data_IF_292350585593
#
_entry.id   IF_292350585593
#
_cell.length_a   1.000
_cell.length_b   1.000
_cell.length_c   1.000
_cell.angle_alpha   90.00
_cell.angle_beta   90.00
_cell.angle_gamma   90.00
#
_symmetry.space_group_name_H-M   'P 1'
#
loop_
_entity.id
_entity.type
_entity.pdbx_description
1 polymer ?
#
# COMPACT_ATOMS: atom_id res chain seq x y z
N UNK A 1 13.52 -6.38 -8.42
CA UNK A 1 13.15 -5.10 -9.46
C UNK A 1 13.67 -4.36 -7.71
N UNK A 2 14.39 -3.06 -8.72
CA UNK A 2 14.85 -1.59 -7.91
C UNK A 2 13.34 -1.08 -7.58
N UNK A 3 13.97 -0.15 -6.55
CA UNK A 3 12.93 0.82 -6.13
C UNK A 3 12.86 1.61 -6.97
N UNK A 4 13.59 2.53 -7.38
CA UNK A 4 13.16 3.27 -9.11
C UNK A 4 12.37 2.56 -10.15
N UNK A 5 12.75 1.08 -10.12
CA UNK A 5 12.01 0.20 -11.40
C UNK A 5 10.11 0.07 -10.60
N UNK A 6 10.14 0.15 -9.51
CA UNK A 6 8.70 0.39 -8.60
C UNK A 6 8.11 1.12 -8.61
N UNK A 7 8.69 2.06 -8.49
CA UNK A 7 7.91 4.16 -8.53
C UNK A 7 7.62 3.88 -10.08
N UNK A 8 8.62 3.96 -10.58
CA UNK A 8 8.06 3.35 -12.58
C UNK A 8 6.72 2.90 -12.79
N UNK A 9 6.69 2.03 -11.97
CA UNK A 9 5.73 0.91 -12.41
C UNK A 9 4.40 1.38 -11.64
N UNK A 10 4.37 1.94 -10.35
CA UNK A 10 3.54 2.69 -9.54
C UNK A 10 2.79 4.19 -10.28
N UNK A 11 4.10 4.64 -11.12
CA UNK A 11 3.57 5.79 -12.09
C UNK A 11 2.61 5.53 -13.24
N UNK A 12 3.38 4.12 -13.96
CA UNK A 12 2.77 3.99 -15.10
C UNK A 12 1.12 3.20 -14.87
N UNK A 13 0.75 2.71 -13.25
CA UNK A 13 -0.19 2.13 -13.00
C UNK A 13 -1.74 3.17 -12.65
N UNK A 14 -0.70 4.36 -12.02
CA UNK A 14 -1.74 5.31 -11.75
C UNK A 14 -1.74 6.90 -12.58
N UNK A 15 -1.20 6.44 -14.03
CA UNK A 15 -1.29 7.46 -14.47
C UNK A 15 -0.26 8.50 -14.53
N UNK A 16 0.25 8.42 -13.48
CA UNK A 16 0.80 10.21 -12.77
C UNK A 16 2.10 9.77 -13.55
N UNK A 17 3.09 11.35 -13.92
CA UNK A 17 4.41 11.45 -14.51
C UNK A 17 5.01 12.14 -13.46
N UNK A 18 6.13 11.66 -12.61
CA UNK A 18 7.13 12.70 -12.13
C UNK A 18 8.19 12.91 -12.68
N UNK A 19 8.65 13.73 -12.20
CA UNK A 19 10.50 14.21 -12.46
C UNK A 19 11.25 13.54 -11.80
N UNK A 20 12.64 13.19 -12.59
CA UNK A 20 13.75 12.58 -11.98
C UNK A 20 13.57 12.54 -10.84
N UNK A 21 13.85 13.83 -9.99
CA UNK A 21 14.19 14.39 -8.61
C UNK A 21 13.36 13.60 -7.99
N UNK A 22 11.98 13.63 -8.22
CA UNK A 22 10.67 12.81 -7.18
C UNK A 22 10.77 11.87 -7.56
N UNK A 23 11.33 11.10 -8.82
CA UNK A 23 11.33 9.34 -8.79
C UNK A 23 12.70 9.22 -7.86
N UNK A 24 13.61 9.60 -7.91
CA UNK A 24 14.63 9.38 -7.17
C UNK A 24 14.07 9.46 -5.51
N UNK A 25 13.98 10.51 -5.37
CA UNK A 25 13.59 10.69 -3.87
C UNK A 25 12.57 9.93 -2.89
N UNK A 26 11.42 9.90 -4.21
CA UNK A 26 10.00 8.77 -3.62
C UNK A 26 11.02 7.18 -3.71
N UNK A 27 12.04 6.64 -4.64
CA UNK A 27 12.87 5.66 -4.69
C UNK A 27 13.86 5.56 -3.45
N UNK A 28 14.60 5.78 -2.42
CA UNK A 28 15.08 6.51 -1.51
C UNK A 28 14.11 5.92 0.10
N UNK A 29 13.18 5.87 -0.33
CA UNK A 29 12.48 6.20 1.08
C UNK A 29 11.54 4.63 0.94
N UNK A 30 11.22 3.96 -0.06
CA UNK A 30 11.43 3.00 -0.05
C UNK A 30 11.43 1.33 0.34
N UNK A 31 10.49 0.47 1.12
CA UNK A 31 11.51 -0.19 1.67
C UNK A 31 10.81 -1.50 1.15
N UNK A 32 11.54 -2.46 1.05
CA UNK A 32 10.96 -3.86 0.49
C UNK A 32 10.84 -4.85 1.45
N UNK A 33 10.00 -5.86 1.43
CA UNK A 33 9.48 -6.60 2.94
C UNK A 33 9.13 -7.72 1.91
N UNK A 34 9.26 -9.32 2.67
CA UNK A 34 9.35 -10.51 1.98
C UNK A 34 8.36 -11.00 3.62
N UNK A 35 7.56 -11.72 3.18
CA UNK A 35 6.32 -12.56 3.78
C UNK A 35 6.45 -14.11 3.23
N UNK A 36 6.42 -14.87 3.96
CA UNK A 36 6.13 -16.49 3.81
C UNK A 36 4.49 -16.52 3.46
N UNK A 37 3.94 -17.33 2.96
CA UNK A 37 2.41 -18.13 3.28
C UNK A 37 2.44 -17.67 3.95
N UNK A 38 0.81 -17.42 4.62
CA UNK A 38 0.56 -17.95 6.48
C UNK A 38 0.94 -16.38 7.06
N UNK A 39 2.07 -15.87 6.88
CA UNK A 39 2.43 -14.87 7.95
C UNK A 39 1.60 -13.58 7.48
N UNK A 40 1.46 -12.85 8.84
CA UNK A 40 0.74 -11.57 9.13
C UNK A 40 1.64 -10.65 8.91
N UNK A 41 1.22 -9.97 7.75
CA UNK A 41 1.83 -8.52 7.46
C UNK A 41 1.09 -7.04 8.44
N UNK A 42 0.03 -7.34 8.74
CA UNK A 42 0.04 -6.35 9.45
C UNK A 42 -1.48 -7.56 10.37
N UNK A 43 -1.06 -6.76 12.05
CA UNK A 43 -2.12 -7.68 12.99
C UNK A 43 -3.44 -6.48 13.19
N UNK A 44 -4.58 -7.05 13.92
CA UNK A 44 -5.47 -6.53 14.61
C UNK A 44 -4.64 -5.44 15.79
N UNK A 45 -5.56 -4.14 15.25
CA UNK A 45 -4.40 -3.62 16.84
C UNK A 45 -3.39 -2.88 16.93
N UNK A 46 -2.65 -2.99 15.43
CA UNK A 46 -1.21 -2.23 15.12
C UNK A 46 -1.97 -1.15 14.24
N UNK A 47 -0.94 0.06 14.22
CA UNK A 47 -1.58 1.43 13.06
C UNK A 47 -1.05 1.11 12.12
N UNK A 48 -1.77 1.25 11.04
CA UNK A 48 -1.25 1.02 9.37
C UNK A 48 -0.74 2.84 8.80
N UNK A 49 0.79 2.55 9.20
CA UNK A 49 1.32 3.34 8.46
C UNK A 49 2.50 3.77 7.68
N UNK A 50 1.70 2.71 6.06
CA UNK A 50 2.33 2.96 5.08
C UNK A 50 1.50 2.32 4.31
N UNK A 51 1.51 2.89 3.48
CA UNK A 51 0.66 2.08 1.83
C UNK A 51 1.59 0.77 1.11
N UNK A 52 1.25 -0.26 0.84
CA UNK A 52 2.31 -1.27 0.22
C UNK A 52 1.59 -1.59 -1.27
N UNK A 53 2.60 -2.01 -1.82
CA UNK A 53 2.30 -2.38 -3.50
C UNK A 53 3.43 -3.63 -3.34
N UNK A 54 2.58 -4.50 -3.94
CA UNK A 54 2.55 -6.04 -4.46
C UNK A 54 3.59 -6.21 -5.41
N UNK A 55 5.36 -6.42 -5.63
CA UNK A 55 5.96 -7.12 -6.45
C UNK A 55 5.59 -8.17 -6.98
N UNK A 56 5.32 -9.12 -6.27
CA UNK A 56 4.98 -10.55 -6.69
C UNK A 56 4.20 -11.43 -5.38
N UNK A 57 3.46 -12.17 -5.66
CA UNK A 57 2.43 -12.38 -4.74
C UNK A 57 0.88 -12.27 -4.25
N UNK A 58 0.68 -12.50 -3.33
CA UNK A 58 -0.62 -12.12 -3.29
C UNK A 58 -0.87 -12.32 -1.38
N UNK A 59 -1.89 -10.84 -1.17
CA UNK A 59 -2.08 -10.31 0.25
C UNK A 59 -4.00 -10.66 0.03
N UNK A 60 -4.65 -10.85 1.46
CA UNK A 60 -5.61 -10.84 1.62
C UNK A 60 -6.07 -9.74 2.80
N UNK A 61 -6.88 -8.86 2.54
CA UNK A 61 -7.29 -7.95 3.74
C UNK A 61 -8.52 -8.47 3.82
N UNK A 62 -8.41 -8.79 5.66
CA UNK A 62 -9.54 -9.42 6.18
C UNK A 62 -10.28 -8.98 8.02
N UNK A 63 -11.38 -9.02 8.47
CA UNK A 63 -11.58 -9.18 9.76
C UNK A 63 -12.44 -10.08 10.11
N UNK A 64 -12.75 -9.93 11.75
CA UNK A 64 -13.27 -10.52 12.26
C UNK A 64 -14.47 -10.24 12.72
N UNK A 65 -16.19 -10.89 12.30
CA UNK A 65 -17.33 -10.88 13.25
C UNK A 65 -17.76 -11.53 12.99
N UNK A 66 -18.35 -12.03 14.39
CA UNK A 66 -19.42 -13.25 15.13
C UNK A 66 -18.33 -14.50 14.78
N UNK A 67 -16.74 -13.90 15.17
CA UNK A 67 -15.56 -15.29 15.27
C UNK A 67 -15.89 -15.82 13.46
N UNK A 68 -16.03 -15.10 12.76
CA UNK A 68 -15.53 -15.75 11.45
C UNK A 68 -14.87 -14.61 10.62
N UNK A 69 -14.17 -15.14 9.62
CA UNK A 69 -13.26 -14.15 8.77
C UNK A 69 -13.88 -13.79 7.88
N UNK A 70 -13.94 -12.54 7.26
CA UNK A 70 -14.93 -11.96 6.68
C UNK A 70 -13.74 -11.35 5.74
N UNK A 71 -12.95 -11.48 4.28
CA UNK A 71 -12.71 -11.27 3.27
C UNK A 71 -12.76 -10.11 2.85
N UNK A 72 -12.08 -8.59 3.37
CA UNK A 72 -12.65 -7.42 2.53
C UNK A 72 -12.10 -7.51 1.32
N UNK A 73 -10.58 -7.88 0.95
CA UNK A 73 -10.19 -7.02 -0.19
C UNK A 73 -8.72 -8.23 -0.48
N UNK A 74 -8.80 -8.50 -1.84
CA UNK A 74 -7.11 -9.17 -2.22
C UNK A 74 -6.87 -8.86 -3.47
N UNK A 75 -5.58 -8.95 -2.76
CA UNK A 75 -4.91 -7.82 -3.52
C UNK A 75 -3.27 -9.00 -4.53
N UNK A 76 -3.21 -8.46 -5.96
CA UNK A 76 -2.03 -9.04 -6.77
C UNK A 76 -1.31 -8.37 -6.65
N UNK A 77 -0.41 -8.87 -8.21
CA UNK A 77 0.75 -8.21 -8.36
C UNK A 77 0.40 -6.59 -8.72
N UNK A 78 1.11 -5.11 -8.52
CA UNK A 78 1.10 -4.21 -8.80
C UNK A 78 0.23 -3.37 -7.92
N UNK A 79 -0.93 -4.61 -7.06
CA UNK A 79 -2.15 -4.11 -6.52
C UNK A 79 -1.48 -3.23 -4.93
N UNK A 80 -2.55 -1.93 -4.75
CA UNK A 80 -1.76 -1.19 -3.69
C UNK A 80 -2.81 -1.70 -2.24
N UNK A 81 -2.17 -2.04 -1.38
CA UNK A 81 -2.92 -2.88 0.23
C UNK A 81 -2.78 -1.28 1.17
N UNK A 82 -3.99 -1.10 1.76
CA UNK A 82 -4.00 0.25 2.71
C UNK A 82 -4.85 -0.47 3.55
N UNK A 83 -4.82 0.03 4.64
CA UNK A 83 -6.10 -0.02 5.84
C UNK A 83 -6.85 1.39 5.82
N UNK A 84 -7.07 2.16 5.40
CA UNK A 84 -7.57 3.77 5.05
C UNK A 84 -7.61 4.20 6.13
N UNK A 85 -8.46 3.75 6.82
CA UNK A 85 -9.16 4.41 8.37
C UNK A 85 -7.59 4.33 9.10
N UNK A 86 -7.22 3.19 9.77
CA UNK A 86 -6.11 3.12 10.50
C UNK A 86 -5.00 4.11 9.76
N UNK A 87 -5.19 4.31 8.57
CA UNK A 87 -3.81 4.92 8.41
C UNK A 87 -4.21 6.43 8.38
N UNK A 88 -5.40 6.52 7.60
CA UNK A 88 -5.97 7.72 7.75
C UNK A 88 -5.63 8.82 9.23
N UNK A 89 -6.43 8.06 10.04
CA UNK A 89 -6.90 8.57 11.54
C UNK A 89 -5.85 8.11 12.21
N UNK A 90 -4.84 7.12 12.12
CA UNK A 90 -3.70 6.78 12.89
C UNK A 90 -4.10 5.77 14.01
N UNK A 91 -5.44 5.43 14.24
CA UNK A 91 -5.53 4.55 15.01
C UNK A 91 -5.58 2.84 15.23
N UNK A 92 -5.68 1.98 15.83
CA UNK A 92 -5.22 0.62 15.88
C UNK A 92 -6.47 0.27 14.52
N UNK A 93 -6.06 -0.46 13.74
CA UNK A 93 -6.79 -1.38 12.55
C UNK A 93 -7.53 -2.49 13.54
N UNK A 94 -9.11 -2.83 12.92
CA UNK A 94 -9.74 -3.70 12.40
C UNK A 94 -9.23 -4.84 11.75
N UNK A 95 -8.85 -4.67 10.90
CA UNK A 95 -8.41 -5.13 9.52
C UNK A 95 -6.90 -5.71 9.81
N UNK A 96 -7.04 -7.26 9.12
CA UNK A 96 -5.58 -8.13 9.58
C UNK A 96 -5.55 -8.08 7.61
N UNK A 97 -3.98 -7.82 7.65
CA UNK A 97 -3.55 -8.32 6.02
C UNK A 97 -2.21 -10.13 6.73
N UNK A 98 -2.65 -10.53 5.45
CA UNK A 98 -1.89 -11.96 5.56
C UNK A 98 -1.23 -12.34 3.86
N UNK A 99 -0.42 -12.77 3.90
CA UNK A 99 0.17 -13.80 2.58
C UNK A 99 -0.91 -14.49 2.64
N UNK A 100 -1.16 -14.85 1.14
CA UNK A 100 -1.83 -15.85 0.99
C UNK A 100 -0.67 -16.98 0.24
N UNK A 101 0.56 -16.33 -0.48
CA UNK A 101 1.42 -17.02 -0.89
C UNK A 101 2.90 -16.44 -0.79
N UNK A 102 4.35 -17.23 -0.88
CA UNK A 102 4.97 -16.31 -0.60
C UNK A 102 5.04 -15.07 -1.50
N UNK A 103 5.41 -13.85 -0.81
CA UNK A 103 5.12 -12.28 -1.25
C UNK A 103 5.91 -11.04 -1.15
N UNK A 104 6.56 -10.70 -2.17
CA UNK A 104 7.41 -9.39 -2.22
C UNK A 104 6.44 -8.03 -2.42
N UNK A 105 7.09 -7.39 -1.61
CA UNK A 105 5.80 -5.88 -1.34
C UNK A 105 6.67 -4.87 -1.28
N UNK A 106 6.89 -3.30 -1.66
CA UNK A 106 6.78 -2.40 -1.05
C UNK A 106 6.20 -1.50 -0.07
N UNK A 107 6.83 -1.41 0.97
CA UNK A 107 6.35 -0.18 1.39
C UNK A 107 6.84 1.19 1.39
N UNK A 108 5.54 1.96 1.41
CA UNK A 108 5.53 3.85 0.97
C UNK A 108 5.16 3.99 2.39
N UNK A 109 6.45 4.62 3.14
CA UNK A 109 5.95 5.24 4.48
C UNK A 109 5.10 6.44 4.60
N UNK A 110 3.85 6.55 5.50
CA UNK A 110 3.25 7.41 5.46
C UNK A 110 4.35 8.71 5.72
N UNK A 111 5.10 8.48 6.83
CA UNK A 111 5.64 10.09 6.93
C UNK A 111 6.37 10.19 5.75
N UNK A 112 7.11 9.71 5.21
CA UNK A 112 7.85 10.25 4.09
C UNK A 112 6.99 10.65 3.25
N UNK A 113 5.75 9.69 2.65
CA UNK A 113 5.18 10.39 1.81
C UNK A 113 4.77 11.84 2.27
N UNK A 114 4.31 11.77 3.13
CA UNK A 114 3.85 13.48 3.46
C UNK A 114 5.29 14.38 3.25
N UNK A 115 6.01 14.05 3.50
CA UNK A 115 7.72 15.10 3.91
C UNK A 115 7.69 14.92 2.49
N UNK A 116 7.73 14.44 1.29
CA UNK A 116 7.83 14.40 0.13
C UNK A 116 7.19 15.27 -0.53
N UNK A 117 5.98 14.97 -0.36
CA UNK A 117 5.13 15.85 -0.52
C UNK A 117 5.03 16.99 -0.40
N UNK A 118 5.72 17.76 0.53
CA UNK A 118 5.76 18.86 1.21
C UNK A 118 6.97 19.75 0.27
N UNK A 119 7.71 18.49 -0.48
CA UNK A 119 8.80 18.99 -1.20
C UNK A 119 8.62 19.28 -2.67
N UNK A 120 7.56 18.40 -2.73
CA UNK A 120 7.09 17.43 -4.43
C UNK A 120 6.13 17.96 -5.16
N UNK A 121 5.74 18.90 -5.44
CA UNK A 121 3.97 19.14 -6.25
C UNK A 121 3.29 17.72 -6.94
N UNK A 122 4.54 17.23 -7.56
CA UNK A 122 4.05 15.93 -8.34
C UNK A 122 3.82 15.02 -7.88
N UNK A 123 4.47 14.50 -6.31
CA UNK A 123 4.69 13.40 -5.74
C UNK A 123 3.33 13.82 -4.73
N UNK A 124 2.47 15.06 -4.84
CA UNK A 124 1.34 14.76 -3.96
C UNK A 124 -0.41 14.53 -4.79
N UNK A 125 0.27 14.48 -6.59
CA UNK A 125 -0.69 14.36 -7.38
C UNK A 125 -0.77 12.19 -7.36
N UNK A 126 0.90 11.83 -6.89
CA UNK A 126 0.46 10.77 -7.43
C UNK A 126 -0.08 10.05 -5.73
N UNK A 127 0.17 10.83 -4.61
CA UNK A 127 -0.63 10.14 -3.33
C UNK A 127 -1.94 10.70 -3.26
N UNK A 128 -2.28 11.41 -4.10
CA UNK A 128 -3.55 11.87 -4.11
C UNK A 128 -4.41 10.17 -5.23
N UNK A 129 -3.56 10.22 -5.97
CA UNK A 129 -4.34 9.00 -6.68
C UNK A 129 -4.37 7.43 -6.35
N UNK A 130 -3.58 7.43 -5.30
CA UNK A 130 -3.59 6.14 -4.46
C UNK A 130 -5.02 6.05 -3.74
N UNK A 131 -5.21 7.56 -3.07
CA UNK A 131 -6.80 7.20 -2.68
C UNK A 131 -7.56 7.24 -3.31
N UNK A 132 -7.88 7.87 -4.75
CA UNK A 132 -8.75 8.07 -5.40
C UNK A 132 -9.14 6.12 -6.13
N UNK A 133 -7.72 5.81 -6.14
CA UNK A 133 -7.53 4.23 -6.57
C UNK A 133 -8.45 3.26 -5.42
N UNK A 134 -7.82 3.59 -4.36
CA UNK A 134 -8.88 3.16 -3.28
C UNK A 134 -10.00 3.22 -3.09
N UNK A 135 -10.65 4.08 -3.29
CA UNK A 135 -12.46 4.69 -3.35
C UNK A 135 -13.02 3.69 -4.19
N UNK A 136 -12.27 3.85 -5.54
CA UNK A 136 -13.16 2.93 -6.80
C UNK A 136 -13.19 1.48 -6.53
N UNK A 137 -11.98 0.97 -5.56
CA UNK A 137 -11.90 -0.26 -5.83
C UNK A 137 -13.12 -1.03 -4.18
N UNK A 138 -13.11 -0.11 -4.03
CA UNK A 138 -14.10 -0.04 -2.69
C UNK A 138 -15.38 0.28 -2.83
N UNK A 139 -15.73 1.10 -4.07
CA UNK A 139 -17.46 0.96 -4.67
C UNK A 139 -17.83 -0.18 -5.39
N UNK A 140 -16.71 -0.58 -6.20
CA UNK A 140 -16.84 -2.18 -6.53
C UNK A 140 -17.32 -3.39 -5.86
N UNK A 141 -16.54 -3.05 -4.73
CA UNK A 141 -17.30 -4.23 -3.75
C UNK A 141 -18.61 -3.92 -3.36
N UNK A 142 -18.80 -3.23 -3.32
CA UNK A 142 -19.88 -2.65 -2.27
C UNK A 142 -21.61 -3.33 -2.90
#
# INVERSE_FOLDING_TARGET
MTSVEIVKMVMSNAQVSLSRDSIHALADVLVPKKYKKGECVLNEGEVCDCLRVIEKGMLRQYYFKYDKELTEHIAYEWGTVVCLQSYIEEKPTILLIEALEPTLLWEFPKKELERLSLEHADIVVLYRRFFEMSLIDSQIKA
#
